data_IF_283297823350
#
_entry.id   IF_283297823350
#
_cell.length_a   1.000
_cell.length_b   1.000
_cell.length_c   1.000
_cell.angle_alpha   90.00
_cell.angle_beta   90.00
_cell.angle_gamma   90.00
#
_symmetry.space_group_name_H-M   'P 1'
#
loop_
_entity.id
_entity.type
_entity.pdbx_description
1 polymer ?
#
# COMPACT_ATOMS: atom_id res chain seq x y z
N UNK A 1 0.57 -4.17 15.22
CA UNK A 1 -0.78 -4.50 14.60
C UNK A 1 -1.11 -4.93 13.14
N UNK A 2 -1.34 -5.92 12.40
CA UNK A 2 -1.63 -5.98 10.94
C UNK A 2 -2.36 -5.28 10.17
N UNK A 3 -1.04 -5.52 8.57
CA UNK A 3 -1.80 -3.90 7.76
C UNK A 3 -3.82 -4.12 7.55
N UNK A 4 -4.42 -5.59 7.56
CA UNK A 4 -5.72 -5.22 7.31
C UNK A 4 -6.43 -4.65 8.87
N UNK A 5 -5.90 -4.66 10.48
CA UNK A 5 -6.22 -3.70 11.11
C UNK A 5 -5.84 -2.55 11.17
N UNK A 6 -4.79 -2.04 10.79
CA UNK A 6 -4.47 -0.59 10.37
C UNK A 6 -5.17 -0.13 9.27
N UNK A 7 -5.41 -0.41 8.60
CA UNK A 7 -6.60 0.03 7.31
C UNK A 7 -7.63 1.20 7.91
N UNK A 8 -7.55 2.78 7.68
CA UNK A 8 -8.33 3.57 7.83
C UNK A 8 -7.88 4.24 9.05
N UNK A 9 -6.68 3.79 10.32
CA UNK A 9 -6.29 4.55 10.74
C UNK A 9 -5.37 5.42 10.43
N UNK A 10 -4.84 6.43 11.35
CA UNK A 10 -3.80 7.45 11.22
C UNK A 10 -2.59 7.21 12.40
N UNK A 11 -1.09 7.25 12.09
CA UNK A 11 -0.68 7.18 13.33
C UNK A 11 0.65 7.73 12.68
N UNK A 12 1.20 8.76 13.82
CA UNK A 12 2.36 9.30 13.98
C UNK A 12 3.63 9.12 13.88
N UNK A 13 3.58 7.66 14.51
CA UNK A 13 4.89 6.96 14.22
C UNK A 13 4.59 5.77 14.22
N UNK A 14 5.44 4.53 12.68
CA UNK A 14 5.10 3.11 13.05
C UNK A 14 6.33 1.99 12.53
N UNK A 15 6.60 1.32 12.52
CA UNK A 15 7.33 0.04 12.37
C UNK A 15 7.04 -0.87 11.08
N UNK A 16 7.38 -1.28 10.09
CA UNK A 16 6.79 -1.76 9.03
C UNK A 16 8.14 -2.80 8.71
N UNK A 17 7.33 -4.18 8.62
CA UNK A 17 7.78 -5.30 7.37
C UNK A 17 7.79 -5.40 6.39
N UNK A 18 8.04 -4.62 5.06
CA UNK A 18 7.96 -4.74 4.05
C UNK A 18 8.53 -6.10 3.33
N UNK A 19 9.45 -6.50 4.06
CA UNK A 19 10.22 -8.34 3.12
C UNK A 19 9.18 -9.20 3.67
N UNK A 20 8.25 -9.46 4.73
CA UNK A 20 7.71 -10.54 4.66
C UNK A 20 6.19 -10.16 4.34
N UNK A 21 6.15 -8.92 3.51
CA UNK A 21 5.17 -8.88 2.80
C UNK A 21 4.76 -9.51 1.36
N UNK A 22 3.55 -9.71 0.79
CA UNK A 22 2.85 -10.12 -0.24
C UNK A 22 1.87 -8.93 -0.70
N UNK A 23 1.77 -9.18 -2.23
CA UNK A 23 1.01 -8.16 -3.17
C UNK A 23 2.05 -7.25 -2.92
N UNK A 24 1.30 -6.04 -3.19
CA UNK A 24 1.46 -4.62 -2.88
C UNK A 24 0.33 -3.95 -2.50
N UNK A 25 -0.45 -4.09 -1.99
CA UNK A 25 -1.57 -3.51 -1.30
C UNK A 25 -0.92 -3.51 0.36
N UNK A 26 -0.49 -3.99 0.54
CA UNK A 26 -0.27 -4.35 2.19
C UNK A 26 0.39 -3.39 2.18
N UNK A 27 2.04 -3.61 1.59
CA UNK A 27 2.67 -2.27 1.93
C UNK A 27 2.08 -1.28 1.84
N UNK A 28 1.53 -0.66 0.53
CA UNK A 28 0.93 0.43 0.50
C UNK A 28 -0.31 0.91 1.68
N UNK A 29 -0.78 0.03 2.28
CA UNK A 29 -1.75 0.23 3.61
C UNK A 29 -0.55 0.36 4.96
N UNK A 30 0.15 -0.74 4.97
CA UNK A 30 1.29 -0.10 5.73
C UNK A 30 2.21 1.41 6.00
N UNK A 31 2.39 1.96 4.72
CA UNK A 31 2.99 2.90 4.51
C UNK A 31 1.97 4.21 4.89
N UNK A 32 0.85 4.06 4.10
CA UNK A 32 -0.13 5.06 4.02
C UNK A 32 -0.97 5.65 5.49
N UNK A 33 -0.08 4.79 6.55
CA UNK A 33 -1.05 5.06 8.01
C UNK A 33 0.10 6.64 8.58
N UNK A 34 0.89 7.09 8.25
CA UNK A 34 1.80 7.99 8.57
C UNK A 34 1.84 9.45 7.64
N UNK A 35 2.21 10.48 8.14
CA UNK A 35 1.62 11.58 7.49
C UNK A 35 3.13 12.24 7.23
N UNK A 36 4.31 12.21 7.14
CA UNK A 36 5.63 11.80 6.39
C UNK A 36 6.28 10.78 6.79
N UNK A 37 7.74 10.59 6.07
CA UNK A 37 8.63 9.50 5.80
C UNK A 37 9.47 9.37 7.53
N UNK A 38 9.34 10.33 8.43
CA UNK A 38 10.22 10.76 9.60
C UNK A 38 9.58 9.85 10.36
N UNK A 39 8.19 9.79 10.07
CA UNK A 39 7.65 8.70 11.10
C UNK A 39 7.26 6.81 10.61
N UNK A 40 7.81 6.81 9.36
CA UNK A 40 8.02 5.35 9.04
C UNK A 40 9.68 4.96 9.20
N UNK A 41 9.52 4.05 10.21
CA UNK A 41 10.64 3.55 10.41
C UNK A 41 10.74 1.43 9.26
N UNK A 42 11.38 0.99 8.33
CA UNK A 42 11.69 0.17 7.90
C UNK A 42 12.41 -1.19 8.31
N UNK A 43 11.74 -2.21 9.15
CA UNK A 43 12.41 -2.87 10.22
C UNK A 43 13.90 -3.05 9.85
N UNK A 44 13.38 -3.73 8.10
CA UNK A 44 14.91 -4.52 7.49
C UNK A 44 15.07 -4.46 6.09
N UNK A 45 15.96 -4.36 5.25
CA UNK A 45 16.18 -3.94 4.04
C UNK A 45 15.25 -4.74 3.51
N UNK A 46 14.95 -4.77 1.98
CA UNK A 46 13.42 -5.58 1.51
C UNK A 46 13.51 -5.13 -0.50
N UNK A 47 13.40 -6.26 -1.43
CA UNK A 47 13.11 -6.04 -2.46
C UNK A 47 12.35 -4.81 -3.08
N UNK A 48 12.60 -3.75 -3.74
CA UNK A 48 12.06 -2.77 -4.85
C UNK A 48 10.74 -3.71 -4.64
N UNK A 49 10.89 -5.03 -5.67
CA UNK A 49 9.71 -6.09 -6.33
C UNK A 49 8.46 -6.00 -5.32
N UNK A 50 8.83 -5.57 -3.68
CA UNK A 50 7.34 -5.89 -2.95
C UNK A 50 7.04 -4.95 -2.96
N UNK A 51 6.99 -3.65 -3.55
CA UNK A 51 6.05 -2.60 -3.64
C UNK A 51 5.79 -1.70 -4.93
N UNK A 52 6.59 -2.19 -5.93
CA UNK A 52 6.30 -2.72 -7.84
C UNK A 52 5.58 -3.73 -7.88
N UNK A 53 5.26 -4.53 -6.86
CA UNK A 53 4.21 -5.74 -7.00
C UNK A 53 3.20 -5.04 -8.38
N UNK A 54 2.56 -5.85 -9.35
CA UNK A 54 1.60 -5.39 -9.93
C UNK A 54 0.42 -5.80 -9.10
N UNK A 55 -0.75 -4.85 -9.31
CA UNK A 55 -2.49 -5.26 -8.44
C UNK A 55 -2.90 -6.26 -9.27
N UNK A 56 -3.94 -7.10 -8.53
CA UNK A 56 -4.51 -8.01 -9.36
C UNK A 56 -5.15 -7.79 -10.45
N UNK A 57 -5.99 -8.50 -11.33
CA UNK A 57 -6.40 -8.10 -12.59
C UNK A 57 -7.85 -7.73 -12.26
N UNK A 58 -8.56 -7.91 -11.15
CA UNK A 58 -9.62 -7.88 -11.21
C UNK A 58 -9.61 -6.18 -10.83
N UNK A 59 -8.56 -5.54 -9.79
CA UNK A 59 -8.66 -3.87 -9.25
C UNK A 59 -7.65 -3.38 -10.63
N UNK A 60 -6.83 -3.91 -11.28
CA UNK A 60 -6.73 -3.40 -12.70
C UNK A 60 -7.44 -2.67 -13.89
N UNK A 61 -8.68 -3.87 -13.83
CA UNK A 61 -9.52 -3.85 -14.73
C UNK A 61 -10.82 -3.05 -14.40
N UNK A 62 -10.97 -2.77 -12.95
CA UNK A 62 -11.56 -1.64 -12.37
C UNK A 62 -11.20 -0.30 -12.80
N UNK A 63 -10.23 -0.33 -12.17
CA UNK A 63 -9.56 1.20 -12.38
C UNK A 63 -9.30 1.58 -13.70
N UNK A 64 -9.21 0.59 -14.50
CA UNK A 64 -9.62 0.99 -16.19
C UNK A 64 -11.06 1.54 -16.32
N UNK A 65 -11.99 0.55 -15.88
CA UNK A 65 -13.94 0.88 -16.01
C UNK A 65 -13.66 2.45 -15.28
N UNK A 66 -13.60 2.24 -14.33
CA UNK A 66 -13.27 3.82 -13.81
C UNK A 66 -12.75 5.04 -14.62
N UNK A 67 -11.59 4.56 -14.83
CA UNK A 67 -11.09 6.13 -15.64
C UNK A 67 -11.98 6.10 -17.11
N UNK A 68 -12.02 4.80 -17.74
CA UNK A 68 -13.39 5.08 -18.97
C UNK A 68 -14.86 5.60 -18.97
N UNK A 69 -15.25 5.59 -17.45
CA UNK A 69 -16.39 6.41 -17.13
C UNK A 69 -15.94 8.23 -16.98
N UNK A 70 -14.72 8.24 -16.00
CA UNK A 70 -14.39 9.63 -15.81
C UNK A 70 -14.32 10.42 -16.97
N UNK A 71 -14.23 9.86 -17.99
CA UNK A 71 -13.91 10.81 -19.22
C UNK A 71 -14.94 10.40 -20.36
N UNK A 72 -16.34 10.03 -19.37
CA UNK A 72 -17.60 10.71 -20.78
C UNK A 72 -18.94 11.26 -19.34
N UNK A 73 -18.16 11.84 -18.38
CA UNK A 73 -18.94 12.89 -17.34
C UNK A 73 -18.26 14.08 -17.33
#
# INVERSE_FOLDING_TARGET
ITAHKAQGATLDRVIVDLAGCKGTEAPYVMCSRVRSLDGLLVLRAFSPARIQSRQSEETRREMWRLHHLALRT
#
